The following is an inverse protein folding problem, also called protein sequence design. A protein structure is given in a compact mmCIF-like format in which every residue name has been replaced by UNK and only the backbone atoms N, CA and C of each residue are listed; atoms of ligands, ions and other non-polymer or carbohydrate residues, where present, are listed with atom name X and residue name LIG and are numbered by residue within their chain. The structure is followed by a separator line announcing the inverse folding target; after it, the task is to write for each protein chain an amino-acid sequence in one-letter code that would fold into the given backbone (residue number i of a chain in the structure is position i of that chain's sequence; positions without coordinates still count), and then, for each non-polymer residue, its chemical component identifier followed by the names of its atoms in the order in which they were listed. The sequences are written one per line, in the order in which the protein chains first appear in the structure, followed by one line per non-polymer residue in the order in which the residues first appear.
data_IF_381572927794
#
_entry.id   IF_381572927794
#
_cell.length_a   1.000
_cell.length_b   1.000
_cell.length_c   1.000
_cell.angle_alpha   90.00
_cell.angle_beta   90.00
_cell.angle_gamma   90.00
#
_symmetry.space_group_name_H-M   'P 1'
#
loop_
_entity.id
_entity.type
_entity.pdbx_description
1 polymer ?
#
# COMPACT_ATOMS: atom_id res chain seq x y z
N UNK A 1 -22.21 19.42 -13.44
CA UNK A 1 -22.46 18.48 -14.23
C UNK A 1 -21.81 17.64 -12.71
N UNK A 2 -22.08 16.53 -12.09
CA UNK A 2 -21.16 15.49 -11.39
C UNK A 2 -20.78 14.95 -12.26
N UNK A 3 -18.89 14.94 -12.30
CA UNK A 3 -18.48 13.39 -13.09
C UNK A 3 -18.64 12.60 -12.90
N UNK A 4 -18.78 11.91 -14.17
CA UNK A 4 -19.06 10.08 -14.04
C UNK A 4 -18.16 9.30 -12.88
N UNK A 5 -16.89 9.83 -13.02
CA UNK A 5 -16.41 9.33 -11.75
C UNK A 5 -16.92 9.35 -10.16
N UNK A 6 -17.21 10.47 -9.83
CA UNK A 6 -18.04 10.83 -8.60
C UNK A 6 -19.43 9.99 -8.82
N UNK A 7 -19.99 9.92 -9.30
CA UNK A 7 -21.16 9.03 -9.00
C UNK A 7 -21.10 7.80 -9.06
N UNK A 8 -20.10 7.28 -9.93
CA UNK A 8 -19.70 5.47 -9.69
C UNK A 8 -19.10 5.02 -8.45
N UNK A 9 -17.84 6.07 -7.71
CA UNK A 9 -17.13 6.03 -6.93
C UNK A 9 -18.51 6.16 -5.37
N UNK A 10 -19.39 7.46 -5.74
CA UNK A 10 -20.38 6.85 -4.42
C UNK A 10 -21.29 6.14 -4.02
N UNK A 11 -21.81 5.36 -5.08
CA UNK A 11 -22.71 4.48 -6.16
C UNK A 11 -21.96 3.62 -5.05
N UNK A 12 -20.80 3.01 -5.51
CA UNK A 12 -19.87 1.40 -5.19
C UNK A 12 -18.88 1.76 -3.99
N UNK A 13 -18.73 3.05 -3.53
CA UNK A 13 -17.56 3.05 -2.66
C UNK A 13 -16.17 2.86 -3.31
N UNK A 14 -16.01 2.93 -4.22
CA UNK A 14 -14.55 2.79 -5.52
C UNK A 14 -15.02 3.01 -6.11
N UNK A 15 -14.10 3.33 -7.25
CA UNK A 15 -13.60 3.06 -8.69
C UNK A 15 -12.59 3.27 -9.33
N UNK A 16 -12.80 2.46 -10.70
CA UNK A 16 -11.53 1.69 -11.47
C UNK A 16 -11.41 2.29 -12.55
N UNK A 17 -9.55 3.15 -12.57
CA UNK A 17 -9.41 4.35 -13.21
C UNK A 17 -8.42 3.60 -14.27
N UNK A 18 -8.36 3.51 -15.37
CA UNK A 18 -7.55 3.05 -16.23
C UNK A 18 -6.37 3.49 -17.01
N UNK A 19 -5.08 3.57 -16.99
CA UNK A 19 -4.18 4.04 -18.03
C UNK A 19 -4.62 5.66 -17.33
N UNK A 20 -4.80 6.51 -16.39
CA UNK A 20 -4.44 7.05 -15.69
C UNK A 20 -2.75 8.15 -15.88
N UNK A 21 -1.60 6.75 -15.62
CA UNK A 21 -0.49 6.53 -15.26
C UNK A 21 0.22 6.25 -16.32
N UNK A 22 1.22 7.09 -16.83
CA UNK A 22 2.59 6.35 -17.55
C UNK A 22 3.34 5.18 -16.42
N UNK A 23 3.90 3.89 -16.94
CA UNK A 23 4.37 3.49 -16.58
C UNK A 23 5.78 3.79 -16.44
N UNK A 24 6.57 4.48 -17.25
CA UNK A 24 7.74 4.84 -17.67
C UNK A 24 8.11 6.43 -16.56
N UNK A 25 7.18 7.32 -17.44
CA UNK A 25 7.42 8.56 -16.93
C UNK A 25 7.08 8.22 -15.37
N UNK A 26 6.04 7.43 -14.85
CA UNK A 26 5.30 7.99 -13.32
C UNK A 26 5.66 6.80 -12.21
N UNK A 27 5.88 5.26 -12.78
CA UNK A 27 5.93 4.43 -12.06
C UNK A 27 7.57 4.07 -11.79
N UNK A 28 8.42 3.58 -12.96
CA UNK A 28 9.59 3.29 -13.05
C UNK A 28 10.68 3.96 -12.29
N UNK A 29 10.40 5.29 -12.14
CA UNK A 29 11.42 5.88 -11.23
C UNK A 29 11.14 5.67 -9.41
N UNK A 30 9.87 5.40 -9.10
CA UNK A 30 9.69 4.70 -7.90
C UNK A 30 10.55 3.12 -7.97
N UNK A 31 10.44 2.48 -8.49
CA UNK A 31 11.00 1.25 -8.47
C UNK A 31 12.46 1.49 -8.91
N UNK A 32 13.09 1.98 -9.45
CA UNK A 32 14.36 2.50 -9.70
C UNK A 32 14.41 2.97 -8.27
N UNK A 33 14.04 3.66 -7.28
CA UNK A 33 14.59 4.55 -6.09
C UNK A 33 14.25 3.03 -4.95
N UNK A 34 13.49 2.06 -5.38
CA UNK A 34 13.73 0.71 -4.49
C UNK A 34 14.80 -0.24 -4.74
N UNK A 35 14.67 -0.05 -6.10
CA UNK A 35 16.11 -0.79 -6.59
C UNK A 35 17.49 -0.61 -5.91
N UNK A 36 17.86 0.85 -5.59
CA UNK A 36 18.89 1.33 -5.15
C UNK A 36 18.84 1.10 -3.80
N UNK A 37 17.44 1.09 -3.23
CA UNK A 37 17.69 0.52 -1.52
C UNK A 37 17.52 -0.53 -1.45
N UNK A 38 17.50 -1.20 -2.59
CA UNK A 38 17.89 -3.14 -2.37
C UNK A 38 19.10 -2.99 -2.13
N UNK A 39 20.07 -2.58 -3.33
CA UNK A 39 21.46 -2.78 -3.58
C UNK A 39 22.32 -2.20 -2.02
N UNK A 40 22.25 -0.82 -1.43
CA UNK A 40 22.40 -0.47 -0.07
C UNK A 40 21.92 -1.70 0.60
N UNK A 41 21.09 -2.35 0.72
CA UNK A 41 20.72 -3.73 1.87
C UNK A 41 21.94 -4.37 1.40
N UNK A 42 21.61 -5.04 0.11
CA UNK A 42 22.48 -6.20 -0.26
C UNK A 42 24.42 -5.88 0.03
N UNK A 43 24.65 -4.45 -0.03
CA UNK A 43 26.01 -3.90 0.61
C UNK A 43 26.10 -4.39 2.02
N UNK A 44 25.09 -4.37 3.00
CA UNK A 44 24.72 -3.93 4.39
C UNK A 44 24.86 -5.49 4.43
N UNK A 45 23.94 -6.18 3.87
CA UNK A 45 23.43 -7.65 4.51
C UNK A 45 23.94 -8.86 3.84
N UNK A 46 24.59 -9.02 3.07
CA UNK A 46 25.16 -9.49 2.29
C UNK A 46 26.90 -9.99 1.99
N UNK A 47 27.28 -11.22 2.57
CA UNK A 47 28.93 -11.38 2.89
C UNK A 47 29.54 -10.87 1.17
N UNK A 48 30.88 -10.48 1.19
CA UNK A 48 31.53 -9.87 0.36
C UNK A 48 31.21 -10.99 -1.24
N UNK A 49 32.10 -12.24 -0.71
CA UNK A 49 31.78 -13.28 -1.63
C UNK A 49 30.50 -13.73 -2.59
N UNK A 50 29.37 -13.09 -2.09
CA UNK A 50 27.98 -13.28 -2.94
C UNK A 50 28.05 -11.82 -3.44
N UNK A 51 28.33 -10.48 -2.83
CA UNK A 51 27.35 -9.37 -3.55
C UNK A 51 27.55 -9.04 -4.97
N UNK A 52 28.74 -9.49 -5.41
CA UNK A 52 28.36 -9.42 -7.02
C UNK A 52 26.99 -10.18 -7.50
N UNK A 53 26.53 -11.31 -7.06
CA UNK A 53 26.13 -12.54 -7.87
C UNK A 53 24.33 -11.60 -7.51
N UNK A 54 24.41 -11.12 -6.04
CA UNK A 54 22.91 -10.79 -5.73
C UNK A 54 22.58 -9.38 -6.28
N UNK A 55 23.63 -8.61 -6.43
CA UNK A 55 23.51 -7.23 -7.12
C UNK A 55 22.81 -7.27 -8.56
N UNK A 56 23.47 -8.30 -9.20
CA UNK A 56 23.45 -9.12 -10.42
C UNK A 56 21.61 -9.33 -10.96
N UNK A 57 21.13 -9.58 -9.41
CA UNK A 57 19.65 -10.36 -9.56
C UNK A 57 18.56 -9.19 -10.15
N UNK A 58 17.60 -10.15 -10.65
CA UNK A 58 16.26 -9.16 -11.07
C UNK A 58 15.75 -9.13 -10.12
N UNK A 59 14.74 -7.73 -10.22
CA UNK A 59 14.41 -6.97 -9.14
C UNK A 59 13.34 -8.26 -8.43
N UNK A 60 12.59 -8.76 -8.51
CA UNK A 60 12.11 -9.69 -7.82
C UNK A 60 12.81 -10.89 -7.00
N UNK A 61 13.93 -11.32 -7.64
CA UNK A 61 14.72 -12.42 -7.24
C UNK A 61 15.57 -11.44 -6.49
N UNK A 62 16.17 -10.17 -6.35
CA UNK A 62 16.98 -9.27 -5.40
C UNK A 62 15.86 -9.56 -4.20
N UNK A 63 14.85 -8.90 -4.72
CA UNK A 63 14.05 -9.24 -3.32
C UNK A 63 13.47 -9.68 -2.56
N UNK A 64 13.16 -10.99 -3.26
CA UNK A 64 13.07 -12.22 -2.13
C UNK A 64 14.11 -13.14 -1.77
N UNK A 65 15.63 -12.68 -2.22
CA UNK A 65 17.03 -13.00 -1.80
C UNK A 65 16.74 -11.92 -0.56
N UNK A 66 16.77 -10.64 -0.39
CA UNK A 66 16.54 -9.75 0.67
C UNK A 66 15.86 -10.66 1.93
N UNK A 67 14.67 -11.02 1.28
CA UNK A 67 13.87 -11.60 2.07
C UNK A 67 13.91 -12.76 3.01
N UNK A 68 14.77 -13.43 1.99
CA UNK A 68 15.46 -14.92 2.85
C UNK A 68 16.59 -14.59 3.73
N UNK A 69 16.73 -13.25 4.15
CA UNK A 69 18.13 -12.84 5.26
C UNK A 69 17.81 -12.32 6.13
N UNK A 70 16.13 -12.49 6.73
CA UNK A 70 15.70 -12.15 7.80
C UNK A 70 15.48 -10.75 8.22
N UNK A 71 16.22 -9.92 7.34
CA UNK A 71 16.63 -8.45 7.80
C UNK A 71 15.28 -7.97 8.89
N UNK A 72 15.72 -7.24 10.35
CA UNK A 72 14.51 -7.24 11.07
C UNK A 72 14.31 -5.81 10.09
N UNK A 73 12.78 -5.76 10.19
CA UNK A 73 12.00 -4.87 9.80
C UNK A 73 12.08 -4.35 8.38
N UNK A 74 12.81 -5.48 7.75
CA UNK A 74 12.59 -5.25 6.17
C UNK A 74 11.76 -4.59 5.01
N UNK A 75 10.31 -4.66 5.59
CA UNK A 75 9.27 -3.54 4.83
C UNK A 75 9.46 -2.40 5.00
N UNK A 76 9.70 -1.86 6.29
CA UNK A 76 10.20 -0.28 6.88
C UNK A 76 11.48 0.40 5.48
N UNK A 77 12.00 -0.53 5.12
CA UNK A 77 13.03 0.21 4.60
C UNK A 77 12.56 0.56 3.04
N UNK A 78 11.04 0.29 2.79
CA UNK A 78 10.61 0.86 0.91
C UNK A 78 8.88 1.24 1.76
N UNK A 79 9.01 1.79 3.13
CA UNK A 79 7.72 1.85 3.27
C UNK A 79 7.59 3.42 3.21
N UNK A 80 6.45 4.36 3.17
CA UNK A 80 6.38 5.79 2.86
C UNK A 80 5.64 6.39 4.19
N UNK A 81 5.72 5.61 5.13
CA UNK A 81 5.28 6.15 6.30
C UNK A 81 6.19 5.56 7.63
N UNK A 82 6.15 6.87 8.17
CA UNK A 82 7.12 6.65 9.57
C UNK A 82 6.95 5.05 10.44
N UNK A 83 7.66 4.70 10.83
CA UNK A 83 7.49 3.46 11.72
C UNK A 83 6.42 3.69 12.71
N UNK A 84 5.46 2.57 13.20
CA UNK A 84 4.53 2.72 14.33
C UNK A 84 4.85 3.21 15.59
N UNK A 85 5.95 2.22 15.96
CA UNK A 85 6.36 3.35 17.50
C UNK A 85 8.05 3.23 17.56
N UNK A 86 7.85 4.02 18.55
CA UNK A 86 9.60 4.80 18.85
C UNK A 86 10.10 5.73 18.01
N UNK A 87 8.91 6.28 17.37
CA UNK A 87 9.16 7.39 16.37
C UNK A 87 10.14 8.22 17.44
N UNK A 88 10.92 8.78 16.85
CA UNK A 88 12.23 9.95 17.08
C UNK A 88 12.73 10.67 15.98
N UNK A 89 13.47 11.54 16.30
CA UNK A 89 13.58 12.86 15.45
C UNK A 89 15.26 12.27 14.26
N UNK A 90 15.49 10.57 14.27
CA UNK A 90 16.32 10.17 13.20
C UNK A 90 15.25 9.30 12.99
N UNK A 91 14.30 8.98 12.93
CA UNK A 91 13.46 8.32 12.32
C UNK A 91 13.17 8.43 10.90
N UNK A 92 13.75 7.64 9.92
CA UNK A 92 13.45 7.27 8.17
C UNK A 92 12.76 6.64 7.55
N UNK A 93 11.72 6.92 6.74
CA UNK A 93 11.50 6.14 5.95
C UNK A 93 11.45 6.62 3.98
N UNK A 94 10.83 5.97 3.49
CA UNK A 94 11.10 5.58 2.13
C UNK A 94 10.33 7.25 1.66
N UNK A 95 10.75 8.17 1.79
CA UNK A 95 11.00 9.85 1.53
C UNK A 95 11.14 10.43 -0.06
N UNK A 96 11.45 9.21 -0.99
CA UNK A 96 12.33 9.82 -2.15
C UNK A 96 11.24 10.38 -3.18
N UNK A 97 12.54 11.40 -4.09
CA UNK A 97 12.21 12.21 -4.66
C UNK A 97 10.91 11.96 -5.92
N UNK A 98 11.38 10.19 -6.35
CA UNK A 98 10.22 9.98 -7.10
C UNK A 98 9.02 9.81 -6.35
N UNK A 99 8.67 9.63 -5.21
CA UNK A 99 7.46 9.48 -4.65
C UNK A 99 6.90 10.81 -3.89
N UNK A 100 7.91 11.42 -3.96
CA UNK A 100 7.14 13.03 -3.43
C UNK A 100 6.04 13.28 -4.99
N UNK A 101 6.90 13.21 -6.21
CA UNK A 101 6.65 13.57 -7.66
C UNK A 101 5.06 13.30 -7.93
N UNK A 102 5.41 11.68 -7.09
CA UNK A 102 3.93 10.34 -7.43
C UNK A 102 2.42 11.35 -6.83
N UNK A 103 2.98 11.61 -5.37
CA UNK A 103 1.66 12.03 -4.72
C UNK A 103 1.57 13.40 -5.30
N UNK A 104 2.43 14.03 -5.97
CA UNK A 104 2.07 15.58 -6.42
C UNK A 104 1.50 15.16 -8.18
N UNK A 105 1.06 13.84 -8.70
CA UNK A 105 1.23 14.05 -9.79
C UNK A 105 -0.09 14.49 -10.04
N UNK A 106 -0.19 15.50 -11.46
CA UNK A 106 -1.70 16.02 -11.42
C UNK A 106 -2.34 14.93 -12.66
N UNK A 107 -1.58 13.81 -13.08
CA UNK A 107 -2.88 12.94 -13.52
C UNK A 107 -3.37 12.12 -12.43
N UNK A 108 -3.10 12.04 -11.02
CA UNK A 108 -3.94 11.74 -10.53
C UNK A 108 -4.42 12.74 -9.58
N UNK A 109 -3.86 13.70 -9.18
CA UNK A 109 -4.97 15.01 -8.38
C UNK A 109 -6.03 15.52 -9.00
N UNK A 110 -6.18 15.34 -10.67
CA UNK A 110 -6.99 15.95 -11.71
C UNK A 110 -8.19 14.71 -11.20
N UNK A 111 -8.56 13.40 -11.24
CA UNK A 111 -8.98 12.48 -10.79
C UNK A 111 -9.45 12.67 -9.56
N UNK A 112 -8.27 12.56 -7.96
CA UNK A 112 -9.03 13.02 -6.92
C UNK A 112 -9.98 14.01 -7.11
N UNK A 113 -9.67 14.97 -7.41
CA UNK A 113 -10.13 16.52 -7.56
C UNK A 113 -11.88 16.64 -7.80
N UNK A 114 -12.06 15.45 -8.68
CA UNK A 114 -13.19 15.37 -9.28
C UNK A 114 -14.28 14.32 -7.89
N UNK A 115 -13.69 14.01 -6.84
CA UNK A 115 -14.38 13.41 -6.12
C UNK A 115 -14.41 13.92 -4.96
N UNK A 116 -12.87 14.57 -4.33
CA UNK A 116 -12.98 15.59 -3.19
C UNK A 116 -12.82 17.23 -3.03
N UNK A 117 -13.00 17.42 -4.28
CA UNK A 117 -12.88 19.07 -4.65
C UNK A 117 -11.54 19.53 -4.54
N UNK A 118 -11.39 20.71 -4.85
CA UNK A 118 -10.12 21.10 -4.93
C UNK A 118 -9.12 21.19 -3.71
N UNK A 119 -9.26 21.17 -2.57
CA UNK A 119 -8.61 21.48 -1.39
C UNK A 119 -8.09 19.73 -1.40
N UNK A 120 -7.23 19.70 -1.89
CA UNK A 120 -6.15 18.24 -1.84
C UNK A 120 -5.46 18.34 -0.31
N UNK A 121 -5.15 17.57 0.61
CA UNK A 121 -4.11 17.07 1.39
C UNK A 121 -3.77 15.38 1.30
N UNK A 122 -2.64 15.34 1.47
CA UNK A 122 -2.13 14.19 1.45
C UNK A 122 -1.93 13.48 3.10
N UNK A 123 -3.10 12.63 3.63
CA UNK A 123 -2.75 12.32 4.76
C UNK A 123 -1.46 10.95 5.40
N UNK A 124 -0.92 11.48 6.24
CA UNK A 124 0.06 10.92 6.76
C UNK A 124 -0.19 8.92 6.71
N UNK A 125 -1.33 8.54 6.68
CA UNK A 125 -1.36 7.40 6.34
C UNK A 125 -1.64 6.58 5.07
N UNK A 126 -0.14 6.46 5.12
CA UNK A 126 -0.01 6.33 3.50
C UNK A 126 1.30 4.53 4.05
N UNK A 127 0.78 4.13 2.53
CA UNK A 127 1.55 2.47 2.99
C UNK A 127 2.19 2.02 1.44
N UNK A 128 3.45 1.30 1.79
CA UNK A 128 3.76 0.71 0.62
C UNK A 128 3.56 -0.39 0.84
N UNK A 129 3.26 -1.05 -0.53
CA UNK A 129 3.12 -2.62 0.14
C UNK A 129 3.96 -3.66 -1.29
N UNK A 130 5.00 -4.58 -0.67
CA UNK A 130 5.82 -5.09 -1.75
C UNK A 130 5.27 -7.02 -1.46
N UNK A 131 4.46 -7.47 -2.09
CA UNK A 131 3.55 -8.72 -1.60
C UNK A 131 4.14 -10.50 -2.43
N UNK A 132 5.22 -10.53 -1.63
CA UNK A 132 5.67 -12.12 -2.06
C UNK A 132 5.03 -13.13 -2.21
N UNK A 133 5.16 -13.73 -3.23
CA UNK A 133 4.77 -15.07 -3.47
C UNK A 133 4.62 -15.88 -1.89
N UNK A 134 3.10 -16.55 -1.90
CA UNK A 134 2.79 -16.95 -0.58
C UNK A 134 3.55 -18.04 -0.44
N UNK A 135 4.12 -18.97 -1.27
CA UNK A 135 5.35 -19.62 -0.55
C UNK A 135 6.07 -19.08 0.33
N UNK A 136 6.62 -18.18 -0.33
CA UNK A 136 7.85 -17.81 0.38
C UNK A 136 7.72 -16.65 1.53
N UNK A 137 6.45 -16.59 1.85
CA UNK A 137 5.95 -15.65 3.30
C UNK A 137 6.02 -16.91 4.49
N UNK A 138 6.77 -16.41 5.63
CA UNK A 138 6.52 -17.75 6.78
C UNK A 138 4.92 -17.40 6.90
N UNK A 139 4.68 -18.72 7.50
CA UNK A 139 3.43 -19.18 7.56
C UNK A 139 2.82 -17.79 9.24
N UNK A 140 3.54 -17.54 9.87
CA UNK A 140 3.39 -16.77 11.06
C UNK A 140 2.88 -15.57 10.70
N UNK A 141 3.19 -14.88 9.35
CA UNK A 141 3.17 -13.80 8.37
C UNK A 141 2.12 -13.45 7.45
N UNK A 142 1.57 -14.97 7.09
CA UNK A 142 0.27 -14.88 5.98
C UNK A 142 -0.83 -13.69 6.07
N UNK A 143 -1.16 -13.93 7.34
CA UNK A 143 -1.92 -12.80 7.88
C UNK A 143 -1.61 -11.20 7.67
N UNK A 144 -0.16 -11.19 8.16
CA UNK A 144 -0.09 -9.79 8.37
C UNK A 144 0.37 -9.06 6.64
N UNK A 145 -0.47 -7.76 7.07
CA UNK A 145 -0.99 -6.90 5.67
C UNK A 145 0.09 -6.47 5.10
N UNK A 146 1.21 -6.01 5.78
CA UNK A 146 2.51 -5.65 5.44
C UNK A 146 2.71 -6.29 4.18
N UNK A 147 2.95 -7.84 4.62
CA UNK A 147 3.68 -8.52 3.62
C UNK A 147 2.85 -10.21 3.20
N UNK A 148 1.37 -10.20 3.85
CA UNK A 148 1.04 -11.35 3.74
C UNK A 148 -0.74 -10.59 3.24
N UNK A 149 -1.64 -11.52 3.15
CA UNK A 149 -2.63 -11.33 3.00
C UNK A 149 -3.78 -10.01 4.05
N UNK A 150 -4.00 -8.66 3.68
CA UNK A 150 -4.44 -8.19 4.24
C UNK A 150 -5.99 -8.38 4.60
N UNK A 151 -6.46 -8.67 6.09
CA UNK A 151 -7.53 -8.75 6.48
C UNK A 151 -8.82 -8.08 5.96
N UNK A 152 -10.11 -8.13 6.34
CA UNK A 152 -11.47 -6.91 6.16
C UNK A 152 -11.08 -5.85 6.57
N UNK A 153 -10.94 -4.78 6.44
CA UNK A 153 -10.79 -3.63 6.98
C UNK A 153 -11.62 -2.51 5.98
N UNK A 154 -11.77 -1.36 7.19
CA UNK A 154 -11.69 0.06 6.58
C UNK A 154 -10.57 0.92 6.78
N UNK A 155 -10.12 1.87 5.61
CA UNK A 155 -9.03 2.63 6.03
C UNK A 155 -9.35 3.69 7.65
N UNK A 156 -10.44 4.33 7.24
CA UNK A 156 -11.09 5.30 8.23
C UNK A 156 -11.05 4.71 10.10
N UNK A 157 -10.56 3.26 10.17
CA UNK A 157 -10.38 2.25 11.30
C UNK A 157 -9.36 2.44 11.74
N UNK A 158 -8.45 3.04 11.18
CA UNK A 158 -7.04 3.60 11.75
C UNK A 158 -7.02 4.50 12.14
N UNK A 159 -7.94 5.60 11.82
CA UNK A 159 -7.65 7.04 11.99
C UNK A 159 -8.54 7.29 13.90
N UNK A 160 -8.10 8.48 14.29
CA UNK A 160 -8.77 8.54 15.60
C UNK A 160 -10.41 9.18 15.17
N UNK A 161 -10.98 9.44 16.40
CA UNK A 161 -12.28 9.76 16.46
C UNK A 161 -12.69 11.49 15.72
N UNK A 162 -11.07 12.55 16.15
CA UNK A 162 -11.49 13.41 15.66
C UNK A 162 -11.72 13.26 13.54
N UNK A 163 -10.88 12.36 13.80
CA UNK A 163 -10.54 12.30 12.39
C UNK A 163 -11.26 11.51 11.55
N UNK A 164 -12.22 11.04 11.81
CA UNK A 164 -13.27 9.74 10.97
C UNK A 164 -14.67 10.84 11.34
N UNK A 165 -14.71 11.95 11.79
CA UNK A 165 -15.55 13.18 11.75
C UNK A 165 -14.84 14.28 11.04
N UNK A 166 -13.93 14.59 10.73
CA UNK A 166 -13.36 15.79 10.48
C UNK A 166 -12.65 15.49 9.55
N UNK A 167 -12.54 14.43 8.31
CA UNK A 167 -11.96 14.16 7.21
C UNK A 167 -13.30 13.37 6.05
N UNK A 168 -12.99 13.98 4.68
CA UNK A 168 -13.36 13.17 3.67
C UNK A 168 -12.39 12.28 3.26
N UNK A 169 -12.08 11.32 3.81
CA UNK A 169 -10.70 10.35 2.87
C UNK A 169 -11.14 9.31 2.17
N UNK A 170 -9.98 9.62 0.85
CA UNK A 170 -9.95 8.76 -0.32
C UNK A 170 -8.46 8.28 -0.48
N UNK A 171 -8.97 6.85 -0.61
CA UNK A 171 -7.42 6.00 -0.64
C UNK A 171 -6.93 5.97 -1.98
N UNK A 172 -6.24 6.20 -2.85
CA UNK A 172 -5.64 6.20 -3.78
C UNK A 172 -4.15 5.41 -4.10
N UNK A 173 -5.23 3.97 -4.57
CA UNK A 173 -4.43 2.43 -4.60
C UNK A 173 -3.89 2.58 -6.19
N UNK A 174 -2.41 2.52 -6.14
CA UNK A 174 -1.80 2.01 -7.27
C UNK A 174 -0.84 1.38 -7.76
N UNK A 175 -1.68 0.06 -8.47
CA UNK A 175 -0.29 -0.68 -8.63
C UNK A 175 1.07 -0.27 -9.54
N UNK A 176 1.75 -1.10 -9.17
CA UNK A 176 3.40 -1.08 -9.93
C UNK A 176 3.46 -1.86 -10.39
N UNK A 177 2.71 -3.18 -10.67
CA UNK A 177 2.75 -4.41 -11.07
C UNK A 177 1.02 -4.80 -11.64
N UNK A 178 1.13 -5.65 -12.70
CA UNK A 178 -0.27 -6.11 -12.98
C UNK A 178 -0.86 -6.97 -11.87
N UNK A 179 -2.06 -6.10 -11.23
CA UNK A 179 -2.62 -6.83 -10.28
C UNK A 179 -3.71 -7.91 -11.18
N UNK A 180 -3.80 -9.01 -10.43
CA UNK A 180 -4.59 -10.27 -10.49
C UNK A 180 -4.85 -11.25 -9.61
N UNK A 181 -6.43 -11.97 -9.51
CA UNK A 181 -6.94 -12.85 -8.95
C UNK A 181 -5.60 -13.92 -8.03
N UNK A 182 -4.36 -14.07 -8.89
CA UNK A 182 -3.58 -15.24 -8.77
C UNK A 182 -2.19 -14.27 -7.62
N UNK A 183 -2.04 -13.27 -8.02
CA UNK A 183 -0.99 -12.40 -7.12
C UNK A 183 -1.57 -11.59 -5.90
N UNK A 184 -2.95 -11.77 -5.93
CA UNK A 184 -3.52 -10.86 -4.83
C UNK A 184 -3.54 -9.62 -4.92
N UNK A 185 -4.58 -9.47 -5.71
CA UNK A 185 -5.60 -8.27 -6.12
C UNK A 185 -6.28 -7.79 -5.12
N UNK A 186 -6.51 -6.40 -4.98
CA UNK A 186 -7.46 -6.10 -4.19
C UNK A 186 -8.81 -6.77 -4.39
N UNK A 187 -9.44 -7.05 -2.91
CA UNK A 187 -10.64 -7.22 -2.95
C UNK A 187 -11.76 -5.95 -2.27
N UNK A 188 -13.24 -5.65 -2.76
CA UNK A 188 -13.96 -4.65 -2.24
C UNK A 188 -15.33 -5.36 -2.09
N UNK A 189 -15.83 -5.14 -0.86
CA UNK A 189 -17.78 -5.44 -1.14
C UNK A 189 -18.08 -3.96 -1.78
N UNK A 190 -18.86 -3.96 -2.75
CA UNK A 190 -19.62 -3.24 -3.42
C UNK A 190 -20.93 -2.66 -2.32
N UNK A 191 -20.98 -0.50 -2.42
CA UNK A 191 -21.87 -0.29 -1.28
C UNK A 191 -21.81 -0.65 0.64
N UNK A 192 -20.41 -1.07 0.23
CA UNK A 192 -20.32 -1.38 1.87
C UNK A 192 -19.64 -0.48 2.47
N UNK A 193 -19.49 1.16 2.03
CA UNK A 193 -19.26 2.41 2.43
C UNK A 193 -20.89 2.61 3.04
N UNK A 194 -21.53 2.49 2.60
CA UNK A 194 -22.93 2.89 3.14
C UNK A 194 -23.59 2.54 4.12
N UNK A 195 -22.67 1.60 4.70
CA UNK A 195 -22.98 1.44 6.37
C UNK A 195 -22.21 1.75 7.55
N UNK A 196 -21.59 3.09 6.69
CA UNK A 196 -20.55 3.44 8.29
C UNK A 196 -19.52 2.70 8.42
N UNK A 197 -18.79 3.29 9.71
CA UNK A 197 -17.85 2.64 10.19
C UNK A 197 -18.35 1.49 11.57
N UNK A 198 -17.78 0.19 10.85
CA UNK A 198 -17.97 -0.79 11.64
C UNK A 198 -17.00 -1.23 12.73
N UNK A 199 -17.23 -2.05 13.68
CA UNK A 199 -16.40 -2.07 14.58
C UNK A 199 -15.52 -2.96 14.32
N UNK A 200 -14.35 -2.30 14.65
CA UNK A 200 -12.84 -3.22 14.29
C UNK A 200 -11.86 -3.82 15.82
N UNK A 201 -10.84 -4.34 15.44
CA UNK A 201 -10.20 -4.32 16.54
C UNK A 201 -8.61 -4.34 16.02
N UNK A 202 -7.31 -3.93 17.00
CA UNK A 202 -6.41 -3.92 16.58
C UNK A 202 -5.47 -5.07 16.20
N UNK A 203 -5.03 -5.46 14.86
CA UNK A 203 -4.19 -6.68 14.79
C UNK A 203 -2.61 -6.27 14.92
N UNK A 204 -1.84 -7.10 14.30
CA UNK A 204 -0.53 -6.51 14.50
C UNK A 204 0.01 -5.63 13.58
N UNK A 205 0.86 -4.75 14.08
CA UNK A 205 1.72 -3.54 13.78
C UNK A 205 1.07 -2.55 12.83
N UNK A 206 -0.31 -1.74 13.74
CA UNK A 206 -1.24 -1.09 13.24
C UNK A 206 -1.97 -1.31 12.27
N UNK A 207 -1.90 -2.73 11.90
CA UNK A 207 -3.39 -2.97 11.30
C UNK A 207 -4.68 -3.02 11.79
N UNK A 208 -5.60 -2.64 11.33
CA UNK A 208 -6.80 -2.89 11.66
C UNK A 208 -8.02 -3.73 10.93
N UNK A 209 -8.57 -4.86 12.08
CA UNK A 209 -9.36 -5.53 11.05
C UNK A 209 -11.04 -5.34 11.74
N UNK A 210 -11.73 -5.67 10.88
CA UNK A 210 -13.66 -5.82 11.71
C UNK A 210 -13.53 -6.69 11.97
N UNK A 211 -14.30 -6.51 13.19
CA UNK A 211 -14.84 -7.66 14.18
C UNK A 211 -15.47 -8.45 13.39
N UNK A 212 -15.62 -9.69 13.26
CA UNK A 212 -16.61 -10.90 12.53
C UNK A 212 -16.19 -10.42 11.30
N UNK A 213 -14.99 -10.39 10.74
CA UNK A 213 -14.87 -10.69 8.83
C UNK A 213 -15.07 -11.90 8.39
N UNK A 214 -14.98 -12.48 9.04
CA UNK A 214 -15.61 -14.14 8.48
C UNK A 214 -17.21 -13.77 7.60
N UNK A 215 -17.92 -13.43 8.37
CA UNK A 215 -19.30 -12.66 7.48
C UNK A 215 -18.90 -12.02 6.45
N UNK A 216 -17.54 -11.33 6.16
CA UNK A 216 -17.90 -10.59 4.81
C UNK A 216 -17.37 -11.46 3.70
N UNK A 217 -16.88 -12.13 3.82
CA UNK A 217 -16.24 -13.78 2.90
C UNK A 217 -17.66 -13.96 2.45
N UNK A 218 -19.00 -14.11 3.27
CA UNK A 218 -20.04 -14.37 2.45
C UNK A 218 -20.63 -13.56 1.39
N UNK A 219 -19.94 -12.04 1.60
CA UNK A 219 -20.99 -10.73 0.61
C UNK A 219 -20.34 -11.10 -0.65
N UNK A 220 -21.24 -10.49 -1.93
CA UNK A 220 -20.52 -10.18 -3.27
C UNK A 220 -19.58 -9.62 -2.79
N UNK A 221 -18.22 -10.15 -3.13
CA UNK A 221 -17.06 -9.34 -3.68
C UNK A 221 -16.55 -9.50 -4.92
N UNK A 222 -15.84 -7.67 -5.16
CA UNK A 222 -15.42 -7.42 -6.65
C UNK A 222 -13.60 -7.73 -6.81
N UNK A 223 -13.08 -7.98 -7.33
CA UNK A 223 -11.62 -8.08 -7.95
C UNK A 223 -11.19 -7.04 -8.83
#
# INVERSE_FOLDING_TARGET
MSSSIKKIFEKQGFVRLKKVLDYKEDLEPVLNDIAFVMDRLVHRFVPKSNKLKVLNYSFKKKYSHLVSLKIPELDQYFNIRLPEKNINANSDFFASQSIWNLIKNKKILDKIEKILGSEIASNPCQNSRIKQPEKGVAKRNLNDGLVGRTPWHQDAGVMNKKGQKGTELVTCWIPFTKTRIENGCMLAVKESHKYGLVNHVTGSKGQVEIKGKEMIDKLPSIA
#
